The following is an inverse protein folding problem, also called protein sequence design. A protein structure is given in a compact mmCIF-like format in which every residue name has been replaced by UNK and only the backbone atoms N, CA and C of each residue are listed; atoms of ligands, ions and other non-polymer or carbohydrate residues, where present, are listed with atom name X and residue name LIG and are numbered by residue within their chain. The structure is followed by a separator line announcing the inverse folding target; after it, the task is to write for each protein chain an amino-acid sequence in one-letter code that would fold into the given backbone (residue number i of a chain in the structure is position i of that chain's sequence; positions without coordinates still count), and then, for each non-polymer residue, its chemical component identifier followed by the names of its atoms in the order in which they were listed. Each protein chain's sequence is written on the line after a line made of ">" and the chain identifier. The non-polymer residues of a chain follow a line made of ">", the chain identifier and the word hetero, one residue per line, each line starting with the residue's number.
data_IF_225383819013
#
_entry.id   IF_225383819013
#
_cell.length_a   1.000
_cell.length_b   1.000
_cell.length_c   1.000
_cell.angle_alpha   90.00
_cell.angle_beta   90.00
_cell.angle_gamma   90.00
#
_symmetry.space_group_name_H-M   'P 1'
#
loop_
_entity.id
_entity.type
_entity.pdbx_description
1 polymer ?
#
# COMPACT_ATOMS: atom_id res chain seq x y z
N UNK A 1 18.70 14.44 -18.58
CA UNK A 1 20.23 13.92 -18.66
C UNK A 1 20.86 14.14 -17.94
N UNK A 2 21.65 13.82 -17.09
CA UNK A 2 22.16 12.71 -16.11
C UNK A 2 21.98 12.62 -14.33
N UNK A 3 21.25 12.03 -13.73
CA UNK A 3 22.37 10.63 -13.19
C UNK A 3 21.47 9.83 -12.46
N UNK A 4 21.92 8.59 -13.10
CA UNK A 4 20.85 7.79 -12.61
C UNK A 4 20.97 7.28 -11.13
N UNK A 5 19.91 6.45 -10.88
CA UNK A 5 20.23 4.96 -9.69
C UNK A 5 19.93 3.92 -9.98
N UNK A 6 20.72 3.72 -11.16
CA UNK A 6 20.76 2.20 -12.03
C UNK A 6 20.94 0.73 -11.10
N UNK A 7 20.17 0.34 -10.46
CA UNK A 7 20.33 -1.04 -10.02
C UNK A 7 21.05 -0.95 -8.74
N UNK A 8 20.47 -0.88 -7.47
CA UNK A 8 21.06 -1.16 -6.45
C UNK A 8 21.27 -2.37 -5.63
N UNK A 9 22.11 -3.72 -6.78
CA UNK A 9 21.68 -4.87 -6.03
C UNK A 9 22.03 -5.28 -4.87
N UNK A 10 22.59 -4.44 -3.94
CA UNK A 10 23.57 -4.24 -3.18
C UNK A 10 22.26 -4.40 -1.97
N UNK A 11 21.01 -3.59 -2.09
CA UNK A 11 19.88 -3.65 -1.55
C UNK A 11 18.67 -5.02 -1.45
N UNK A 12 19.03 -5.95 -2.07
CA UNK A 12 18.39 -6.95 -2.46
C UNK A 12 18.95 -8.37 -1.80
N UNK A 13 19.28 -7.42 -0.15
CA UNK A 13 19.90 -8.63 0.58
C UNK A 13 19.03 -9.16 1.53
N UNK A 14 19.32 -9.88 2.99
CA UNK A 14 18.61 -10.19 3.99
C UNK A 14 18.08 -8.63 4.69
N UNK A 15 17.17 -8.57 5.17
CA UNK A 15 16.51 -7.34 5.59
C UNK A 15 16.24 -6.15 4.71
N UNK A 16 16.68 -6.36 3.29
CA UNK A 16 16.37 -5.33 1.96
C UNK A 16 15.35 -5.86 1.55
N UNK A 17 15.62 -5.67 0.25
CA UNK A 17 14.15 -5.74 -0.66
C UNK A 17 14.28 -6.75 -1.18
N UNK A 18 12.84 -7.71 -1.51
CA UNK A 18 12.29 -8.95 -2.11
C UNK A 18 12.71 -8.71 -4.00
N UNK A 19 13.19 -9.27 -3.89
CA UNK A 19 13.38 -9.45 -5.32
C UNK A 19 12.18 -9.80 -6.54
N UNK A 20 11.52 -9.41 -7.24
CA UNK A 20 10.44 -8.94 -8.08
C UNK A 20 10.65 -9.41 -9.78
N UNK A 21 10.26 -10.63 -10.04
CA UNK A 21 9.91 -10.62 -11.82
C UNK A 21 8.66 -10.77 -12.48
N UNK A 22 8.52 -9.77 -13.27
CA UNK A 22 6.87 -10.25 -14.40
C UNK A 22 6.71 -11.21 -14.25
N UNK A 23 5.11 -11.33 -13.58
CA UNK A 23 4.58 -12.93 -13.75
C UNK A 23 5.41 -13.68 -12.76
N UNK A 24 5.27 -13.09 -11.46
CA UNK A 24 5.38 -13.44 -10.08
C UNK A 24 4.39 -13.72 -9.48
N UNK A 25 3.69 -14.46 -8.55
CA UNK A 25 2.57 -14.34 -7.72
C UNK A 25 2.79 -14.57 -6.13
N UNK A 26 1.53 -13.42 -5.42
CA UNK A 26 1.75 -13.55 -4.41
C UNK A 26 0.22 -13.83 -4.24
N UNK A 27 -0.04 -14.57 -2.11
CA UNK A 27 -0.93 -14.89 -1.49
C UNK A 27 -1.66 -15.76 -2.35
N UNK A 28 -0.94 -16.92 -2.58
CA UNK A 28 -1.70 -18.48 -3.24
C UNK A 28 -2.30 -18.10 -4.61
N UNK A 29 -1.76 -17.42 -5.21
CA UNK A 29 -1.52 -17.30 -6.28
C UNK A 29 -2.71 -16.03 -6.98
N UNK A 30 -3.27 -15.14 -6.20
CA UNK A 30 -4.14 -14.11 -6.26
C UNK A 30 -3.50 -12.77 -6.81
N UNK A 31 -2.59 -12.58 -6.58
CA UNK A 31 -1.42 -11.41 -7.18
C UNK A 31 -0.95 -11.47 -7.95
N UNK A 32 -0.66 -11.48 -9.93
CA UNK A 32 0.26 -11.39 -10.62
C UNK A 32 0.77 -10.22 -10.72
N UNK A 33 2.11 -10.75 -10.57
CA UNK A 33 2.75 -8.64 -11.19
C UNK A 33 2.62 -8.85 -12.50
N UNK A 34 2.48 -7.70 -12.77
CA UNK A 34 2.72 -6.94 -14.58
C UNK A 34 3.94 -6.04 -14.81
N UNK A 35 3.68 -5.06 -13.78
CA UNK A 35 5.13 -4.23 -14.10
C UNK A 35 5.47 -3.83 -12.75
N UNK A 36 6.53 -2.77 -12.76
CA UNK A 36 6.94 -2.18 -11.58
C UNK A 36 6.28 -0.98 -11.78
N UNK A 37 6.03 -0.02 -10.88
CA UNK A 37 5.23 1.30 -10.60
C UNK A 37 5.89 2.47 -9.56
N UNK A 38 7.01 1.96 -8.83
CA UNK A 38 7.95 2.66 -8.61
C UNK A 38 8.85 1.74 -7.24
N UNK A 39 9.72 2.94 -6.94
CA UNK A 39 10.62 2.18 -5.62
C UNK A 39 10.98 3.72 -4.84
N UNK A 40 11.26 3.07 -3.26
CA UNK A 40 11.91 4.37 -2.50
C UNK A 40 12.62 3.71 -1.42
N UNK A 41 13.06 4.28 -0.87
CA UNK A 41 13.93 3.67 0.61
C UNK A 41 13.29 2.82 0.94
N UNK A 42 11.91 2.44 1.77
CA UNK A 42 11.14 1.59 2.15
C UNK A 42 10.86 -0.04 1.39
N UNK A 43 10.92 0.52 0.28
CA UNK A 43 9.49 -0.45 -0.92
C UNK A 43 9.65 -0.39 -1.55
N UNK A 44 9.31 -1.33 -2.45
CA UNK A 44 8.54 -1.62 -4.37
C UNK A 44 7.67 -1.52 -4.27
N UNK A 45 6.93 -0.93 -5.36
CA UNK A 45 5.44 -1.14 -5.87
C UNK A 45 5.41 -1.09 -7.28
N UNK A 46 4.38 -2.21 -7.10
CA UNK A 46 4.45 -3.18 -8.69
C UNK A 46 2.84 -2.42 -8.89
N UNK A 47 2.24 -3.27 -10.32
CA UNK A 47 1.24 -3.23 -10.55
C UNK A 47 0.84 -4.42 -10.81
N UNK A 48 0.05 -5.02 -10.10
CA UNK A 48 -0.49 -6.50 -10.41
C UNK A 48 -1.80 -6.79 -10.81
N UNK A 49 -2.54 -8.36 -11.35
CA UNK A 49 -3.22 -7.92 -11.24
C UNK A 49 -3.96 -9.22 -10.40
N UNK A 50 -5.24 -8.46 -9.52
CA UNK A 50 -5.75 -9.42 -8.75
C UNK A 50 -7.14 -10.60 -9.58
N UNK A 51 -6.40 -11.98 -9.03
CA UNK A 51 -7.40 -12.64 -9.94
C UNK A 51 -9.07 -12.87 -9.30
N UNK A 52 -9.15 -12.90 -8.01
CA UNK A 52 -10.65 -12.84 -7.28
C UNK A 52 -11.24 -11.56 -7.48
N UNK A 53 -10.49 -10.40 -7.78
CA UNK A 53 -11.56 -9.39 -7.95
C UNK A 53 -12.06 -9.00 -9.47
N UNK A 54 -10.65 -9.74 -10.14
CA UNK A 54 -10.93 -9.47 -11.68
C UNK A 54 -10.03 -7.45 -12.08
N UNK A 55 -9.50 -7.24 -11.26
CA UNK A 55 -9.33 -5.48 -11.04
C UNK A 55 -7.43 -5.93 -11.09
N UNK A 56 -7.13 -4.54 -11.22
CA UNK A 56 -5.68 -3.96 -11.32
C UNK A 56 -6.16 -3.37 -10.09
N UNK A 57 -4.42 -3.83 -9.26
CA UNK A 57 -3.83 -3.35 -8.17
C UNK A 57 -2.49 -3.32 -8.14
N UNK A 58 -2.17 -2.09 -7.14
CA UNK A 58 -0.72 -1.34 -6.84
C UNK A 58 -0.20 -2.11 -5.50
N UNK A 59 0.72 -3.15 -5.38
CA UNK A 59 1.40 -4.13 -4.72
C UNK A 59 2.49 -3.57 -4.15
N UNK A 60 2.63 -3.15 -2.60
CA UNK A 60 3.52 -2.34 -1.73
C UNK A 60 4.32 -3.46 -1.08
N UNK A 61 5.83 -3.84 -1.58
CA UNK A 61 6.63 -4.93 -0.95
C UNK A 61 7.67 -4.25 -0.33
N UNK A 62 6.82 -4.43 1.01
CA UNK A 62 8.11 -3.56 2.16
C UNK A 62 9.70 -4.26 2.54
N UNK A 63 10.43 -3.75 2.49
CA UNK A 63 12.02 -4.09 3.47
C UNK A 63 11.80 -5.20 4.24
N UNK A 64 12.67 -6.20 4.52
CA UNK A 64 12.38 -7.04 5.47
C UNK A 64 13.28 -6.71 7.06
N UNK A 65 14.15 -5.79 6.84
CA UNK A 65 14.32 -5.40 8.41
C UNK A 65 13.35 -4.79 9.50
N UNK A 66 13.51 -5.71 10.65
CA UNK A 66 12.59 -5.53 11.81
C UNK A 66 12.02 -4.22 11.79
N UNK A 67 13.06 -3.31 12.14
CA UNK A 67 12.56 -1.49 11.82
C UNK A 67 11.54 -1.52 10.36
N UNK A 68 11.52 -1.80 9.52
CA UNK A 68 10.88 -1.62 8.23
C UNK A 68 9.48 -2.08 8.68
N UNK A 69 9.93 -3.67 9.01
CA UNK A 69 8.58 -4.46 9.23
C UNK A 69 7.37 -3.90 10.39
N UNK A 70 7.99 -3.65 11.56
CA UNK A 70 7.31 -2.70 12.88
C UNK A 70 6.17 -1.22 11.81
N UNK A 71 7.30 -0.42 11.33
CA UNK A 71 6.84 0.63 10.50
C UNK A 71 5.71 0.10 9.55
N UNK A 72 5.83 -0.36 8.91
CA UNK A 72 4.76 -1.03 7.82
C UNK A 72 3.46 -2.00 8.83
N UNK A 73 3.50 -2.25 10.05
CA UNK A 73 2.30 -2.90 10.45
C UNK A 73 1.50 -1.51 11.28
N UNK A 74 2.48 -0.99 11.73
CA UNK A 74 1.76 0.53 12.14
C UNK A 74 0.80 0.89 10.98
N UNK A 75 1.37 0.93 9.69
CA UNK A 75 1.02 1.86 8.62
C UNK A 75 -0.47 1.02 8.49
N UNK A 76 -0.26 -0.57 8.67
CA UNK A 76 -1.18 -1.05 8.33
C UNK A 76 -2.62 -1.54 9.02
N UNK A 77 -1.81 -0.81 10.93
CA UNK A 77 -2.99 -0.75 11.73
C UNK A 77 -4.02 0.52 11.55
N UNK A 78 -3.18 1.76 11.26
CA UNK A 78 -3.72 3.27 10.61
C UNK A 78 -4.52 2.67 9.64
N UNK A 79 -4.35 2.20 8.73
CA UNK A 79 -4.77 2.18 7.45
C UNK A 79 -6.31 0.82 7.54
N UNK A 80 -6.39 0.03 8.47
CA UNK A 80 -7.58 -0.65 8.47
C UNK A 80 -7.94 0.09 9.67
N UNK A 81 -7.89 0.98 10.76
CA UNK A 81 -9.01 2.17 11.20
C UNK A 81 -9.78 2.93 10.51
N UNK A 82 -9.27 3.37 9.30
CA UNK A 82 -9.99 4.12 7.78
C UNK A 82 -10.98 3.04 7.30
N UNK A 83 -10.98 1.88 7.06
CA UNK A 83 -11.78 0.75 6.22
C UNK A 83 -12.84 -0.24 7.46
N UNK A 84 -12.11 0.19 8.86
CA UNK A 84 -13.53 -0.62 9.85
C UNK A 84 -14.06 -0.01 10.47
N UNK A 85 -13.82 1.42 10.47
CA UNK A 85 -14.81 2.12 11.57
C UNK A 85 -16.23 2.40 10.83
N UNK A 86 -17.63 1.55 11.59
CA UNK A 86 -18.41 1.40 10.91
C UNK A 86 -19.68 2.07 11.42
N UNK A 87 -19.69 2.90 12.27
CA UNK A 87 -20.68 3.76 13.12
C UNK A 87 -21.17 4.58 11.92
N UNK A 88 -22.41 5.01 12.03
CA UNK A 88 -22.72 6.32 11.28
C UNK A 88 -22.39 7.59 11.60
N UNK A 89 -22.63 8.84 11.11
CA UNK A 89 -22.50 10.00 11.43
C UNK A 89 -23.85 9.97 12.38
N UNK A 90 -23.22 10.41 14.27
CA UNK A 90 -24.94 10.54 14.74
C UNK A 90 -25.20 12.26 14.65
N UNK A 91 -25.97 12.85 13.75
CA UNK A 91 -26.86 14.27 13.98
C UNK A 91 -26.28 14.69 15.69
N UNK A 92 -26.43 16.21 15.78
CA UNK A 92 -26.25 16.59 17.30
C UNK A 92 -27.64 16.58 17.80
N UNK A 93 -28.19 16.39 18.65
CA UNK A 93 -29.44 16.28 19.43
C UNK A 93 -29.37 17.15 20.40
N UNK A 94 -30.53 17.63 20.72
CA UNK A 94 -30.58 18.47 22.19
C UNK A 94 -30.19 17.46 23.54
N UNK A 95 -30.77 16.26 23.12
CA UNK A 95 -30.20 15.70 24.42
C UNK A 95 -28.61 15.10 24.13
N UNK A 96 -28.35 15.32 23.07
CA UNK A 96 -26.25 14.93 22.99
C UNK A 96 -25.73 15.66 21.76
N UNK A 97 -25.74 17.24 22.35
CA UNK A 97 -24.79 17.92 21.82
C UNK A 97 -23.61 17.64 20.79
N UNK A 98 -23.32 17.05 22.15
CA UNK A 98 -21.54 16.29 20.95
C UNK A 98 -21.77 15.08 21.29
N UNK A 99 -22.16 14.73 19.79
CA UNK A 99 -21.76 13.23 19.34
C UNK A 99 -20.70 12.65 18.79
N UNK A 100 -20.30 11.57 19.26
CA UNK A 100 -18.77 10.69 18.93
C UNK A 100 -18.79 11.19 17.45
N UNK A 101 -17.28 11.69 17.06
CA UNK A 101 -17.27 11.87 15.40
C UNK A 101 -17.72 10.73 14.36
N UNK A 102 -17.97 10.99 13.53
CA UNK A 102 -18.17 9.98 12.56
C UNK A 102 -17.29 9.24 12.25
N UNK A 103 -17.24 7.92 12.00
CA UNK A 103 -16.16 7.45 10.97
C UNK A 103 -15.89 7.33 9.93
N UNK A 104 -14.83 6.69 8.89
CA UNK A 104 -14.57 6.69 8.46
C UNK A 104 -15.36 6.89 7.08
N UNK A 105 -16.41 5.72 7.01
CA UNK A 105 -16.98 5.85 5.65
C UNK A 105 -18.12 6.25 5.59
N UNK A 106 -18.71 7.34 6.16
CA UNK A 106 -19.55 8.37 5.68
C UNK A 106 -19.00 9.57 5.49
N UNK A 107 -17.74 9.71 6.03
CA UNK A 107 -16.76 11.41 5.64
C UNK A 107 -17.44 11.67 4.23
N UNK A 108 -17.38 13.23 3.73
CA UNK A 108 -17.21 12.91 2.59
C UNK A 108 -15.72 13.09 1.73
N UNK A 109 -14.68 13.13 2.90
CA UNK A 109 -13.24 12.97 2.71
C UNK A 109 -12.69 11.59 2.12
N UNK A 110 -13.81 10.65 2.65
CA UNK A 110 -13.26 8.85 2.52
C UNK A 110 -12.78 8.91 0.60
N UNK A 111 -13.45 9.62 0.04
CA UNK A 111 -13.16 9.54 -1.65
C UNK A 111 -12.01 9.80 -1.66
N UNK A 112 -11.07 10.49 -1.12
CA UNK A 112 -10.06 11.50 -1.15
C UNK A 112 -8.73 10.77 -0.39
N UNK A 113 -9.04 9.69 -0.30
CA UNK A 113 -8.13 8.94 0.58
C UNK A 113 -8.14 7.95 0.34
N UNK A 114 -6.55 7.10 0.02
CA UNK A 114 -6.18 6.19 -0.92
C UNK A 114 -6.94 4.60 0.03
N UNK A 115 -7.64 3.64 -1.20
CA UNK A 115 -8.31 2.64 -0.65
C UNK A 115 -6.81 1.28 -0.16
N UNK A 116 -7.26 1.45 1.18
CA UNK A 116 -5.96 0.12 1.34
C UNK A 116 -7.36 -1.32 1.24
N UNK A 117 -6.60 -2.33 0.17
CA UNK A 117 -7.45 -3.59 -0.06
C UNK A 117 -7.22 -4.70 0.80
N UNK A 118 -6.23 -5.13 0.92
CA UNK A 118 -5.50 -6.20 1.37
C UNK A 118 -3.70 -6.14 2.07
N UNK A 119 -3.55 -6.87 2.74
CA UNK A 119 -2.44 -7.39 3.74
C UNK A 119 -2.06 -8.62 3.54
N UNK A 120 -0.68 -9.14 3.76
CA UNK A 120 -0.34 -10.22 4.07
C UNK A 120 1.75 -10.24 3.80
N UNK A 121 1.92 -11.88 4.51
CA UNK A 121 3.39 -11.47 4.82
C UNK A 121 3.61 -12.40 3.72
N UNK A 122 4.85 -12.68 2.77
CA UNK A 122 5.51 -13.31 1.68
C UNK A 122 6.67 -13.89 2.51
N UNK A 123 6.90 -14.94 2.13
CA UNK A 123 8.57 -15.70 2.84
C UNK A 123 8.96 -15.36 0.77
N UNK A 124 9.76 -14.28 1.31
CA UNK A 124 10.71 -14.57 -0.17
C UNK A 124 12.01 -15.32 -0.07
N UNK A 125 13.54 -15.10 -1.01
CA UNK A 125 14.23 -15.81 -0.25
C UNK A 125 15.28 -14.90 0.36
N UNK A 126 15.61 -13.73 0.63
CA UNK A 126 15.88 -12.83 1.75
C UNK A 126 15.89 -13.21 3.01
N UNK A 127 14.18 -13.07 3.22
CA UNK A 127 13.29 -13.21 4.42
C UNK A 127 11.82 -13.04 4.00
N UNK A 128 11.32 -13.02 5.13
CA UNK A 128 9.43 -12.66 5.18
C UNK A 128 9.83 -11.05 4.82
N UNK A 129 8.82 -10.58 4.16
CA UNK A 129 8.29 -9.24 3.57
C UNK A 129 6.37 -8.65 3.99
N UNK A 130 6.27 -7.46 4.24
CA UNK A 130 5.08 -7.18 4.36
C UNK A 130 4.63 -6.92 3.03
N UNK A 131 3.14 -7.02 2.49
CA UNK A 131 3.01 -6.99 1.52
C UNK A 131 1.49 -6.12 1.91
N UNK A 132 1.46 -4.91 1.29
CA UNK A 132 0.05 -4.11 0.98
C UNK A 132 -0.72 -3.54 -0.24
N UNK A 133 -1.36 -4.00 -0.40
CA UNK A 133 -2.84 -3.79 -1.59
C UNK A 133 -2.93 -2.85 -1.62
N UNK A 134 -3.29 -1.59 -2.81
CA UNK A 134 -4.18 -0.86 -2.73
C UNK A 134 -4.48 -0.50 -3.90
N UNK A 135 -5.30 -0.05 -4.21
CA UNK A 135 -5.95 0.88 -5.49
C UNK A 135 -4.98 1.01 -6.50
N UNK A 136 -5.09 1.60 -7.62
CA UNK A 136 -4.43 1.92 -8.64
C UNK A 136 -4.62 2.94 -8.70
N UNK A 137 -3.67 4.41 -8.41
CA UNK A 137 -3.65 5.80 -8.35
C UNK A 137 -2.61 6.20 -9.83
N UNK A 138 -2.77 6.97 -9.94
CA UNK A 138 -1.50 7.92 -11.33
C UNK A 138 -0.41 8.46 -10.60
N UNK A 139 0.02 9.80 -11.56
CA UNK A 139 1.03 10.57 -11.18
C UNK A 139 0.95 11.54 -10.11
N UNK A 140 2.21 11.92 -8.96
CA UNK A 140 1.68 12.31 -7.87
C UNK A 140 2.16 14.00 -8.62
N UNK A 141 1.44 14.66 -7.86
CA UNK A 141 1.88 16.35 -8.27
C UNK A 141 3.13 16.87 -8.81
N UNK A 142 4.58 16.37 -8.18
CA UNK A 142 5.39 16.71 -8.16
C UNK A 142 5.39 16.04 -9.98
N UNK A 143 5.91 14.92 -10.34
CA UNK A 143 5.69 14.45 -11.56
C UNK A 143 4.71 15.34 -12.40
N UNK A 144 3.72 15.59 -12.39
CA UNK A 144 2.58 16.76 -12.78
C UNK A 144 3.67 17.65 -13.66
N UNK A 145 4.05 18.55 -11.55
CA UNK A 145 4.86 19.62 -12.13
C UNK A 145 6.24 19.65 -12.82
N UNK A 146 6.84 18.39 -12.61
CA UNK A 146 7.78 18.55 -13.92
C UNK A 146 7.81 17.87 -14.86
N UNK A 147 6.22 18.10 -15.59
CA UNK A 147 5.94 17.95 -16.74
C UNK A 147 5.76 19.06 -17.33
N UNK A 148 5.42 20.40 -16.97
CA UNK A 148 5.22 21.57 -17.20
C UNK A 148 6.48 22.67 -16.71
#
# INVERSE_FOLDING_TARGET
>A
MSHGSTRRWEDYVKGGYHPVKIGDVFSDGRYTVVRKLGWGHFSTVWLARDSKQNRHVALKIVKSAPRYTETALDEIKLLQRLITSSTPPTAPTPSNPHPAPSPAHTHPGRSHVIQFLDHFRHKGPNDVHVCMVFEVLGVNLLGLIKRY
#
